data_IF_564688418183
#
_entry.id   IF_564688418183
#
_cell.length_a   1.000
_cell.length_b   1.000
_cell.length_c   1.000
_cell.angle_alpha   90.00
_cell.angle_beta   90.00
_cell.angle_gamma   90.00
#
_symmetry.space_group_name_H-M   'P 1'
#
loop_
_entity.id
_entity.type
_entity.pdbx_description
1 polymer ?
#
# COMPACT_ATOMS: atom_id res chain seq x y z
N UNK A 1 -4.23 11.41 24.22
CA UNK A 1 -4.03 12.04 22.86
C UNK A 1 -4.43 13.47 23.04
N UNK A 2 -2.61 14.12 22.67
CA UNK A 2 -2.78 15.35 22.22
C UNK A 2 -2.51 15.83 20.81
N UNK A 3 -3.78 16.41 20.13
CA UNK A 3 -3.67 16.31 18.89
C UNK A 3 -3.35 15.16 17.55
N UNK A 4 -2.54 15.16 17.12
CA UNK A 4 -1.73 13.74 16.29
C UNK A 4 -1.15 13.17 17.16
N UNK A 5 -1.16 13.28 18.48
CA UNK A 5 0.06 12.12 19.01
C UNK A 5 -0.96 11.94 20.31
N UNK A 6 -0.20 9.85 20.12
CA UNK A 6 -0.66 9.39 21.23
C UNK A 6 1.20 9.29 22.57
N UNK A 7 0.94 10.10 23.74
CA UNK A 7 1.72 9.83 24.80
C UNK A 7 1.35 8.74 25.86
N UNK A 8 2.23 7.41 25.89
CA UNK A 8 2.34 6.85 26.82
C UNK A 8 2.92 6.87 28.16
N UNK A 9 2.44 7.28 28.94
CA UNK A 9 2.36 7.51 30.84
C UNK A 9 3.10 6.21 31.49
N UNK A 10 3.69 6.52 32.63
CA UNK A 10 3.70 5.49 33.30
C UNK A 10 3.61 6.09 34.82
N UNK A 11 2.84 5.94 35.94
CA UNK A 11 2.91 5.84 37.57
C UNK A 11 3.56 5.32 38.35
N UNK A 12 4.59 6.09 38.48
CA UNK A 12 5.86 5.78 39.12
C UNK A 12 5.20 6.36 40.60
N UNK A 13 4.89 6.08 41.43
CA UNK A 13 3.92 6.47 43.29
C UNK A 13 3.06 7.41 43.04
N UNK A 14 3.15 9.02 43.22
CA UNK A 14 2.35 9.62 42.70
C UNK A 14 2.68 10.74 41.40
N UNK A 15 4.27 10.09 41.07
CA UNK A 15 4.13 10.99 39.44
C UNK A 15 3.78 10.64 38.25
N UNK A 16 3.73 11.14 37.31
CA UNK A 16 3.44 10.56 36.32
C UNK A 16 4.64 10.94 35.33
N UNK A 17 4.84 9.86 34.89
CA UNK A 17 6.78 10.29 33.88
C UNK A 17 6.22 9.67 32.18
N UNK A 18 6.66 10.65 31.23
CA UNK A 18 6.01 10.21 30.04
C UNK A 18 7.04 9.17 29.26
N UNK A 19 6.71 7.87 29.09
CA UNK A 19 7.86 6.70 28.94
C UNK A 19 7.62 6.61 27.35
N UNK A 20 7.27 7.08 26.27
CA UNK A 20 7.26 6.99 24.66
C UNK A 20 6.13 8.09 24.56
N UNK A 21 6.05 8.57 23.02
CA UNK A 21 5.26 9.41 22.23
C UNK A 21 5.18 8.72 21.11
N UNK A 22 3.95 8.61 20.64
CA UNK A 22 4.15 8.29 19.03
C UNK A 22 2.99 9.33 18.40
N UNK A 23 3.14 9.40 17.53
CA UNK A 23 2.35 10.31 16.06
C UNK A 23 1.38 9.06 15.39
N UNK A 24 -0.15 9.23 15.56
CA UNK A 24 -1.07 8.55 15.15
C UNK A 24 -0.73 7.88 14.03
N UNK A 25 -1.21 6.71 13.88
CA UNK A 25 -0.69 6.21 12.66
C UNK A 25 -2.02 5.79 11.89
N UNK A 26 -2.36 5.87 10.74
CA UNK A 26 -3.36 5.26 10.02
C UNK A 26 -3.70 3.53 10.06
N UNK A 27 -4.97 2.85 10.55
CA UNK A 27 -4.89 1.72 10.24
C UNK A 27 -4.14 0.91 9.26
N UNK A 28 -3.55 -0.31 9.70
CA UNK A 28 -2.98 -1.03 8.71
C UNK A 28 -1.31 -0.35 8.51
N UNK A 29 -0.71 0.71 9.09
CA UNK A 29 0.24 1.06 8.96
C UNK A 29 1.07 1.36 10.22
N UNK A 30 1.46 0.21 10.99
CA UNK A 30 1.92 0.41 12.50
C UNK A 30 3.42 1.22 12.23
N UNK A 31 3.52 2.27 13.22
CA UNK A 31 4.81 3.08 13.74
C UNK A 31 5.67 2.32 14.80
N UNK A 32 6.11 1.60 14.18
CA UNK A 32 7.85 1.15 15.29
C UNK A 32 8.67 2.43 15.08
N UNK A 33 8.75 2.42 16.06
CA UNK A 33 10.50 3.51 16.48
C UNK A 33 11.06 3.04 17.63
N UNK A 34 12.60 2.13 17.12
CA UNK A 34 13.25 1.41 17.55
C UNK A 34 13.63 1.94 18.48
N UNK A 35 13.71 2.74 19.22
CA UNK A 35 14.48 3.26 20.25
C UNK A 35 13.90 3.03 21.58
N UNK A 36 12.27 2.49 21.42
CA UNK A 36 11.56 1.63 22.36
C UNK A 36 12.04 0.70 22.62
N UNK A 37 12.96 -0.42 21.61
CA UNK A 37 13.07 -1.63 21.83
C UNK A 37 14.78 -1.98 22.27
N UNK A 38 15.18 -1.35 23.21
CA UNK A 38 16.52 -1.50 23.71
C UNK A 38 17.81 -2.73 23.68
N UNK A 39 17.04 -3.97 23.14
CA UNK A 39 17.64 -5.02 22.55
C UNK A 39 17.74 -5.15 21.62
N UNK A 40 17.33 -4.17 20.53
CA UNK A 40 17.34 -3.92 18.75
C UNK A 40 18.33 -3.39 18.41
N UNK A 41 19.75 -3.83 18.91
CA UNK A 41 21.03 -3.28 17.84
C UNK A 41 20.98 -4.09 16.39
N UNK A 42 20.65 -3.00 16.39
CA UNK A 42 21.06 -2.96 14.59
C UNK A 42 20.37 -4.29 13.58
N UNK A 43 19.33 -3.87 12.77
CA UNK A 43 19.21 -4.30 11.60
C UNK A 43 18.76 -5.68 11.36
N UNK A 44 17.78 -6.48 12.42
CA UNK A 44 16.81 -7.79 12.34
C UNK A 44 15.83 -7.23 12.75
N UNK A 45 14.92 -6.61 11.75
CA UNK A 45 13.35 -6.20 12.46
C UNK A 45 12.76 -7.31 11.66
N UNK A 46 12.03 -7.92 13.28
CA UNK A 46 11.22 -9.11 12.34
C UNK A 46 10.88 -8.91 11.28
N UNK A 47 10.84 -9.67 9.93
CA UNK A 47 10.57 -9.71 9.07
C UNK A 47 9.16 -10.23 8.82
N UNK A 48 8.18 -8.62 8.81
CA UNK A 48 6.69 -9.28 8.92
C UNK A 48 6.17 -10.46 8.55
N UNK A 49 5.51 -11.24 9.53
CA UNK A 49 5.52 -12.66 9.01
C UNK A 49 4.63 -13.25 7.31
N UNK A 50 5.58 -14.08 6.92
CA UNK A 50 5.33 -14.25 5.21
C UNK A 50 4.15 -15.24 5.19
N UNK A 51 2.99 -14.54 4.99
CA UNK A 51 1.50 -15.49 4.87
C UNK A 51 2.17 -17.41 4.58
N UNK A 52 1.74 -18.09 5.32
CA UNK A 52 1.48 -19.65 5.32
C UNK A 52 0.60 -19.97 4.46
N UNK A 53 0.33 -20.81 2.89
CA UNK A 53 -0.79 -21.40 2.51
C UNK A 53 -1.14 -22.39 3.06
N UNK A 54 -2.08 -22.68 3.14
CA UNK A 54 -3.04 -23.71 4.50
C UNK A 54 -3.39 -24.23 2.85
N UNK A 55 -3.97 -24.07 1.87
CA UNK A 55 -4.53 -24.58 0.37
C UNK A 55 -3.52 -23.81 -0.60
N UNK A 56 -3.57 -25.22 -1.04
CA UNK A 56 -3.59 -25.00 -3.03
C UNK A 56 -4.14 -23.47 -3.65
N UNK A 57 -5.26 -23.38 -3.42
CA UNK A 57 -5.27 -21.85 -3.86
C UNK A 57 -5.04 -20.75 -3.25
N UNK A 58 -4.42 -20.83 -1.81
CA UNK A 58 -3.29 -19.58 -1.54
C UNK A 58 -1.88 -19.75 -1.78
N UNK A 59 -1.72 -21.38 -2.05
CA UNK A 59 -0.36 -21.35 -2.84
C UNK A 59 0.04 -20.93 -3.57
N UNK A 60 -1.09 -20.80 -4.92
CA UNK A 60 -1.15 -20.24 -6.30
C UNK A 60 -1.56 -19.15 -6.09
N UNK A 61 -2.16 -18.02 -5.34
CA UNK A 61 -2.21 -16.94 -5.26
C UNK A 61 -0.80 -16.29 -5.12
N UNK A 62 -0.36 -16.82 -3.56
CA UNK A 62 1.01 -16.51 -2.96
C UNK A 62 2.60 -16.83 -4.39
N UNK A 63 2.20 -17.88 -5.30
CA UNK A 63 3.04 -17.96 -6.14
C UNK A 63 2.99 -16.31 -7.36
N UNK A 64 2.24 -15.83 -7.14
CA UNK A 64 1.96 -14.62 -7.99
C UNK A 64 3.21 -13.58 -8.17
N UNK A 65 3.76 -13.37 -6.75
CA UNK A 65 4.55 -12.35 -6.42
C UNK A 65 4.69 -11.94 -5.10
N UNK A 66 5.42 -11.06 -5.08
CA UNK A 66 5.49 -9.83 -3.76
C UNK A 66 4.41 -9.32 -3.42
N UNK A 67 3.90 -8.49 -4.66
CA UNK A 67 2.59 -7.89 -4.44
C UNK A 67 1.67 -8.42 -4.35
N UNK A 68 0.71 -9.64 -4.11
CA UNK A 68 0.51 -10.91 -3.77
C UNK A 68 0.53 -11.26 -2.36
N UNK A 69 1.63 -11.57 -1.76
CA UNK A 69 2.30 -11.05 -0.42
C UNK A 69 1.51 -9.93 0.68
N UNK A 70 2.06 -8.79 -0.30
CA UNK A 70 1.79 -7.31 0.22
C UNK A 70 -0.17 -7.49 0.42
N UNK A 71 -0.40 -7.76 -0.55
CA UNK A 71 -2.24 -7.09 -0.62
C UNK A 71 -2.46 -8.76 0.31
N UNK A 72 -1.91 -9.77 0.51
CA UNK A 72 -2.56 -10.45 1.21
C UNK A 72 -2.58 -10.23 2.96
N UNK A 73 -1.42 -9.35 3.21
CA UNK A 73 -1.21 -9.10 4.86
C UNK A 73 -2.17 -8.08 4.54
N UNK A 74 -1.73 -6.99 3.91
CA UNK A 74 -3.38 -5.48 4.17
C UNK A 74 -4.64 -5.70 3.98
N UNK A 75 -5.24 -6.39 3.25
CA UNK A 75 -6.00 -7.35 3.40
C UNK A 75 -6.73 -7.91 4.50
N UNK A 76 -5.58 -9.11 5.21
CA UNK A 76 -5.99 -9.60 6.79
C UNK A 76 -5.91 -7.95 7.77
N UNK A 77 -5.22 -7.54 7.72
CA UNK A 77 -4.95 -5.89 8.83
C UNK A 77 -6.55 -5.11 8.61
N UNK A 78 -6.86 -5.22 7.47
CA UNK A 78 -8.32 -4.48 6.93
C UNK A 78 -9.50 -4.89 7.50
N UNK A 79 -9.31 -5.56 7.67
CA UNK A 79 -10.71 -6.95 7.51
C UNK A 79 -10.98 -7.33 6.81
N UNK A 80 -10.59 -7.13 5.31
CA UNK A 80 -11.23 -7.36 4.03
C UNK A 80 -12.06 -8.86 4.16
N UNK A 81 -13.29 -8.68 3.45
CA UNK A 81 -14.34 -9.67 3.32
C UNK A 81 -14.00 -10.58 2.18
N UNK A 82 -14.48 -11.59 1.89
CA UNK A 82 -14.08 -12.82 0.63
C UNK A 82 -13.14 -12.70 0.30
N UNK A 83 -11.86 -12.62 1.18
CA UNK A 83 -10.54 -12.51 0.72
C UNK A 83 -10.31 -14.13 -0.17
N UNK A 84 -10.76 -15.14 0.29
CA UNK A 84 -10.60 -16.49 -1.38
C UNK A 84 -11.38 -16.26 -2.33
N UNK A 85 -12.37 -15.64 -2.73
CA UNK A 85 -12.75 -15.20 -3.50
C UNK A 85 -12.21 -14.58 -4.62
N UNK A 86 -11.71 -13.43 -3.71
CA UNK A 86 -10.46 -12.42 -4.28
C UNK A 86 -9.27 -12.89 -4.88
N UNK A 87 -8.91 -14.38 -3.90
CA UNK A 87 -7.68 -14.25 -4.15
C UNK A 87 -7.82 -15.38 -5.72
N UNK A 88 -8.82 -16.28 -5.51
CA UNK A 88 -8.98 -16.88 -6.73
C UNK A 88 -9.72 -16.49 -8.42
N UNK A 89 -9.99 -15.17 -7.91
CA UNK A 89 -9.91 -14.12 -9.61
C UNK A 89 -8.86 -13.62 -9.57
N UNK A 90 -7.67 -13.30 -8.54
CA UNK A 90 -6.45 -13.25 -9.07
C UNK A 90 -5.31 -13.92 -9.26
N UNK A 91 -5.50 -15.06 -9.24
CA UNK A 91 -5.21 -16.69 -9.97
C UNK A 91 -5.39 -16.56 -11.49
N UNK A 92 -6.95 -16.32 -11.72
CA UNK A 92 -7.85 -15.89 -12.76
C UNK A 92 -7.22 -15.17 -13.67
N UNK A 93 -6.96 -14.02 -13.62
CA UNK A 93 -5.93 -12.69 -13.95
C UNK A 93 -4.97 -13.42 -14.03
N UNK A 94 -4.11 -14.22 -13.74
CA UNK A 94 -2.68 -13.89 -14.16
C UNK A 94 -2.55 -15.38 -14.58
N UNK A 95 -3.80 -16.12 -14.88
CA UNK A 95 -3.35 -17.30 -15.95
C UNK A 95 -4.20 -17.06 -17.12
N UNK A 96 -4.28 -15.38 -17.21
CA UNK A 96 -4.74 -15.15 -18.80
C UNK A 96 -3.64 -13.80 -19.11
N UNK A 97 -3.05 -13.11 -18.03
CA UNK A 97 -2.46 -11.90 -18.42
C UNK A 97 -0.88 -11.84 -18.03
N UNK A 98 -0.18 -11.26 -18.07
CA UNK A 98 1.12 -11.60 -17.93
C UNK A 98 1.26 -11.54 -16.03
N UNK A 99 1.79 -12.43 -15.27
CA UNK A 99 1.72 -12.82 -14.05
C UNK A 99 2.26 -11.02 -13.25
N UNK A 100 3.24 -11.16 -14.10
CA UNK A 100 3.67 -9.65 -13.46
C UNK A 100 3.19 -8.55 -13.13
N UNK A 101 2.14 -8.32 -14.34
CA UNK A 101 1.52 -7.27 -14.51
C UNK A 101 0.38 -7.56 -13.03
N UNK A 102 -0.15 -8.84 -12.78
CA UNK A 102 -1.16 -8.77 -11.75
C UNK A 102 0.07 -9.06 -10.61
N UNK A 103 0.86 -9.46 -10.17
CA UNK A 103 1.75 -8.70 -9.28
C UNK A 103 1.85 -7.74 -8.78
N UNK A 104 2.12 -6.62 -10.02
CA UNK A 104 2.21 -5.08 -9.66
C UNK A 104 0.80 -4.79 -9.24
N UNK A 105 -0.63 -4.87 -10.05
CA UNK A 105 -1.58 -4.34 -9.86
C UNK A 105 -2.25 -4.62 -7.98
N UNK A 106 -1.66 -5.95 -7.96
CA UNK A 106 -1.84 -6.62 -6.22
C UNK A 106 -1.19 -5.35 -4.96
N UNK A 107 0.42 -5.11 -5.68
CA UNK A 107 0.89 -4.23 -5.01
C UNK A 107 0.37 -2.90 -4.78
N UNK A 108 -0.34 -2.04 -6.03
CA UNK A 108 -0.65 -1.05 -6.26
C UNK A 108 -2.30 -1.17 -5.12
N UNK A 109 -2.89 -2.45 -5.38
CA UNK A 109 -4.44 -2.38 -4.39
C UNK A 109 -4.07 -2.33 -3.07
N UNK A 110 -3.07 -2.87 -2.61
CA UNK A 110 -2.95 -2.93 -1.16
C UNK A 110 -1.61 -2.01 -0.68
N UNK A 111 -1.10 -1.02 -1.31
CA UNK A 111 -0.64 0.56 -1.26
C UNK A 111 -2.03 1.66 -1.34
N UNK A 112 -2.43 1.19 -1.92
CA UNK A 112 -3.97 2.12 -2.12
C UNK A 112 -5.07 1.96 -0.91
N UNK A 113 -4.72 1.11 -0.57
CA UNK A 113 -5.91 0.09 0.57
C UNK A 113 -7.32 -0.16 -0.05
N UNK A 114 -7.39 -0.77 -1.22
CA UNK A 114 -7.90 -1.03 -2.29
C UNK A 114 -8.10 -2.55 -2.17
N UNK A 115 -9.28 -2.93 -1.55
CA UNK A 115 -9.54 -4.49 -1.23
C UNK A 115 -11.11 -4.50 -2.21
N UNK A 116 -11.31 -4.19 -2.61
CA UNK A 116 -13.05 -4.33 -3.27
C UNK A 116 -13.07 -5.90 -4.55
N UNK A 117 -14.14 -6.15 -4.82
CA UNK A 117 -14.44 -7.62 -5.74
C UNK A 117 -14.15 -7.09 -7.00
N UNK A 118 -14.31 -5.81 -7.32
CA UNK A 118 -13.83 -5.10 -9.08
C UNK A 118 -12.60 -4.23 -8.57
N UNK A 119 -12.03 -3.90 -7.96
CA UNK A 119 -10.37 -2.95 -7.62
C UNK A 119 -9.19 -3.79 -8.17
N UNK A 120 -9.13 -4.65 -8.12
CA UNK A 120 -8.42 -5.24 -9.10
C UNK A 120 -8.19 -5.37 -10.07
N UNK A 121 -9.21 -5.30 -11.17
CA UNK A 121 -9.84 -5.37 -12.23
C UNK A 121 -9.88 -4.41 -12.72
N UNK A 122 -10.27 -2.68 -12.21
CA UNK A 122 -9.91 -1.61 -12.03
C UNK A 122 -8.51 -1.14 -12.70
N UNK A 123 -7.72 -1.76 -11.79
CA UNK A 123 -6.25 -1.59 -11.66
C UNK A 123 -5.32 -1.87 -12.61
N UNK A 124 -5.69 -2.96 -13.19
CA UNK A 124 -5.49 -3.71 -14.16
C UNK A 124 -5.81 -3.20 -15.34
N UNK A 125 -6.91 -2.23 -15.84
CA UNK A 125 -7.34 -1.96 -17.00
C UNK A 125 -6.64 -0.37 -16.89
N UNK A 126 -6.45 0.22 -15.84
CA UNK A 126 -5.43 1.68 -15.64
C UNK A 126 -4.39 0.98 -16.21
N UNK A 127 -3.45 -0.03 -15.67
CA UNK A 127 -2.49 -0.42 -15.78
C UNK A 127 -2.07 -0.91 -17.69
N UNK A 128 -3.45 -1.61 -18.43
CA UNK A 128 -3.17 -1.78 -19.50
C UNK A 128 -3.14 -0.32 -20.20
N UNK A 129 -3.76 0.27 -20.05
CA UNK A 129 -4.48 1.87 -20.73
C UNK A 129 -3.16 2.92 -20.69
N UNK A 130 -2.50 3.55 -19.49
CA UNK A 130 -1.89 4.11 -19.20
C UNK A 130 -0.37 3.48 -18.88
N UNK A 131 -0.34 2.42 -18.69
CA UNK A 131 1.55 1.52 -18.71
C UNK A 131 1.83 1.67 -17.28
N UNK A 132 2.69 1.36 -16.70
CA UNK A 132 3.43 1.41 -15.29
C UNK A 132 3.01 3.25 -15.14
N UNK A 133 2.65 3.23 -13.71
CA UNK A 133 2.67 5.05 -12.85
C UNK A 133 3.85 4.80 -12.71
N UNK A 134 4.74 4.12 -13.01
CA UNK A 134 6.35 4.87 -12.72
C UNK A 134 7.18 5.39 -13.89
N UNK A 135 6.25 5.37 -15.18
CA UNK A 135 6.20 6.15 -16.71
C UNK A 135 5.89 7.01 -16.88
N UNK A 136 5.97 8.21 -15.86
CA UNK A 136 5.05 9.51 -15.73
C UNK A 136 5.74 10.23 -16.87
N UNK A 137 5.20 9.90 -17.79
CA UNK A 137 6.01 11.17 -19.40
C UNK A 137 5.55 12.16 -19.03
N UNK A 138 6.49 12.88 -18.71
CA UNK A 138 6.81 14.66 -17.92
C UNK A 138 6.29 15.05 -20.08
N UNK A 139 5.34 15.51 -19.95
CA UNK A 139 4.93 16.06 -21.18
C UNK A 139 5.19 17.54 -21.21
N UNK A 140 6.70 17.68 -21.55
CA UNK A 140 7.16 18.85 -21.72
C UNK A 140 6.05 19.71 -21.86
N UNK A 141 6.04 21.50 -21.93
CA UNK A 141 5.32 22.12 -22.42
C UNK A 141 5.39 22.89 -23.82
N UNK A 142 6.35 22.38 -24.28
CA UNK A 142 7.35 22.48 -25.68
C UNK A 142 6.29 21.32 -26.15
N UNK A 143 5.87 20.23 -26.14
CA UNK A 143 5.28 19.12 -26.40
C UNK A 143 3.22 19.29 -26.60
N UNK A 144 3.11 20.37 -25.73
CA UNK A 144 1.77 20.39 -25.44
C UNK A 144 1.12 20.96 -26.68
N UNK A 145 0.21 20.19 -27.35
CA UNK A 145 -0.97 20.89 -28.20
C UNK A 145 -1.92 21.70 -27.78
N UNK A 146 -1.94 21.98 -26.29
CA UNK A 146 -3.02 23.07 -25.73
C UNK A 146 -1.67 24.89 -25.77
N UNK A 147 -2.18 25.41 -26.35
CA UNK A 147 -1.03 27.04 -26.58
C UNK A 147 -1.19 27.30 -25.44
N UNK A 148 -0.26 27.33 -24.47
CA UNK A 148 0.25 28.37 -23.53
C UNK A 148 -0.79 29.32 -22.78
N UNK A 149 -1.03 29.34 -21.22
CA UNK A 149 -1.80 30.34 -21.14
C UNK A 149 -1.20 31.95 -21.48
N UNK A 150 0.04 32.15 -22.07
CA UNK A 150 0.41 33.71 -22.70
C UNK A 150 -0.41 33.85 -23.40
N UNK A 151 -1.06 33.47 -24.73
CA UNK A 151 -2.75 33.48 -25.31
C UNK A 151 -3.67 34.32 -24.50
N UNK A 152 -3.90 34.29 -23.19
CA UNK A 152 -4.99 34.74 -21.87
C UNK A 152 -4.69 36.09 -21.69
N UNK A 153 -2.91 36.89 -21.66
CA UNK A 153 -2.51 37.83 -21.57
C UNK A 153 -2.57 38.86 -22.06
N UNK A 154 -3.75 38.64 -23.54
CA UNK A 154 -3.64 39.69 -24.60
C UNK A 154 -5.45 40.18 -24.28
N UNK A 155 -6.30 39.32 -23.26
CA UNK A 155 -7.76 39.30 -23.25
C UNK A 155 -7.93 40.47 -21.89
N UNK A 156 -7.60 41.01 -21.33
CA UNK A 156 -7.09 42.06 -20.61
C UNK A 156 -6.87 43.64 -20.75
N UNK A 157 -6.28 43.99 -21.77
CA UNK A 157 -5.72 45.29 -22.44
C UNK A 157 -7.00 46.00 -23.11
#
# INVERSE_FOLDING_TARGET
>A
VVGEELAIVAMTGKATVEIARHALSTPGNPRVVDAHYPHHTGGNHPRPPRPRPRTKAEADFLAIGHGAHTWLVEAAATGATRVRAKMARAVEFAAILAQAKVDQALGLAAAAGRFDEADLGCILDHLWLHGDPGDVVHVDEAHSAQPGTGSWQRFGA
#
